data_IF_841002546473
#
_entry.id   IF_841002546473
#
_cell.length_a   1.000
_cell.length_b   1.000
_cell.length_c   1.000
_cell.angle_alpha   90.00
_cell.angle_beta   90.00
_cell.angle_gamma   90.00
#
_symmetry.space_group_name_H-M   'P 1'
#
loop_
_entity.id
_entity.type
_entity.pdbx_description
1 polymer ?
#
# COMPACT_ATOMS: atom_id res chain seq x y z
N UNK A 1 -51.17 26.59 1.53
CA UNK A 1 -51.47 27.52 -0.21
C UNK A 1 -50.33 28.45 -0.14
N UNK A 2 -49.41 28.09 -1.16
CA UNK A 2 -49.15 28.35 -2.47
C UNK A 2 -47.86 29.75 -2.27
N UNK A 3 -46.42 28.70 -2.84
CA UNK A 3 -46.03 28.57 -3.80
C UNK A 3 -45.01 29.16 -4.14
N UNK A 4 -43.25 29.05 -4.01
CA UNK A 4 -42.59 29.40 -5.16
C UNK A 4 -42.29 30.23 -6.24
N UNK A 5 -41.28 30.60 -6.13
CA UNK A 5 -40.53 31.88 -7.49
C UNK A 5 -39.19 31.96 -7.03
N UNK A 6 -38.40 31.30 -7.73
CA UNK A 6 -36.83 31.44 -7.72
C UNK A 6 -36.95 31.03 -9.48
N UNK A 7 -36.74 31.88 -10.26
CA UNK A 7 -36.45 31.89 -12.01
C UNK A 7 -35.21 31.17 -12.19
N UNK A 8 -34.89 30.33 -13.20
CA UNK A 8 -34.31 29.65 -14.04
C UNK A 8 -33.58 30.95 -14.96
N UNK A 9 -32.44 31.08 -16.02
CA UNK A 9 -31.43 29.96 -16.09
C UNK A 9 -30.27 31.08 -16.63
N UNK A 10 -29.20 30.74 -16.71
CA UNK A 10 -28.39 30.83 -17.86
C UNK A 10 -27.57 29.28 -18.23
N UNK A 11 -27.87 28.89 -19.13
CA UNK A 11 -27.34 27.61 -19.59
C UNK A 11 -25.84 27.87 -20.13
N UNK A 12 -24.95 27.15 -19.62
CA UNK A 12 -23.77 27.49 -20.41
C UNK A 12 -23.43 26.22 -20.81
N UNK A 13 -23.84 25.23 -21.64
CA UNK A 13 -23.53 23.90 -21.93
C UNK A 13 -21.88 24.03 -22.47
N UNK A 14 -20.95 23.67 -21.62
CA UNK A 14 -20.01 23.11 -21.92
C UNK A 14 -19.89 21.47 -21.70
N UNK A 15 -19.48 20.92 -23.08
CA UNK A 15 -19.90 19.43 -22.75
C UNK A 15 -18.46 18.75 -22.49
N UNK A 16 -18.49 18.70 -21.12
CA UNK A 16 -16.86 17.97 -20.20
C UNK A 16 -17.18 16.06 -20.55
N UNK A 17 -16.86 15.02 -20.95
CA UNK A 17 -17.09 14.11 -20.78
C UNK A 17 -16.22 13.63 -19.55
N UNK A 18 -18.04 13.68 -18.68
CA UNK A 18 -17.81 13.06 -17.16
C UNK A 18 -16.93 11.60 -17.19
N UNK A 19 -15.88 11.54 -17.18
CA UNK A 19 -15.57 10.37 -16.76
C UNK A 19 -15.61 9.39 -15.12
N UNK A 20 -16.37 8.28 -15.13
CA UNK A 20 -17.13 8.09 -14.11
C UNK A 20 -15.96 7.98 -12.64
N UNK A 21 -16.14 8.73 -12.00
CA UNK A 21 -15.41 9.06 -10.13
C UNK A 21 -15.40 8.14 -10.04
N UNK A 22 -14.07 7.36 -9.78
CA UNK A 22 -13.72 5.93 -8.84
C UNK A 22 -14.28 6.17 -7.66
N UNK A 23 -15.09 5.01 -7.68
CA UNK A 23 -15.70 4.65 -6.12
C UNK A 23 -14.60 5.67 -4.95
N UNK A 24 -14.90 5.99 -4.07
CA UNK A 24 -14.34 6.76 -3.12
C UNK A 24 -13.77 5.11 -2.34
N UNK A 25 -12.65 4.70 -1.62
CA UNK A 25 -12.89 3.59 -0.70
C UNK A 25 -13.60 3.71 0.46
N UNK A 26 -14.14 2.44 1.25
CA UNK A 26 -14.82 2.76 1.80
C UNK A 26 -14.12 3.32 3.48
N UNK A 27 -14.86 4.18 4.31
CA UNK A 27 -14.26 4.73 5.07
C UNK A 27 -13.52 4.16 6.24
N UNK A 28 -12.53 4.08 7.03
CA UNK A 28 -11.89 3.29 7.65
C UNK A 28 -12.63 3.22 9.63
N UNK A 29 -13.37 2.42 9.96
CA UNK A 29 -13.61 2.15 10.86
C UNK A 29 -12.79 2.84 12.17
N UNK A 30 -12.65 3.42 13.17
CA UNK A 30 -11.72 4.20 13.66
C UNK A 30 -12.40 3.56 15.39
N UNK A 31 -11.91 2.79 15.89
CA UNK A 31 -11.99 2.58 16.95
C UNK A 31 -10.90 1.95 17.76
N UNK A 32 -10.70 2.25 19.45
CA UNK A 32 -9.98 1.79 20.38
C UNK A 32 -9.95 0.47 21.21
N UNK A 33 -9.65 -0.48 20.52
CA UNK A 33 -10.06 -1.76 20.62
C UNK A 33 -8.79 -2.51 21.84
N UNK A 34 -7.92 -1.77 22.23
CA UNK A 34 -6.86 -2.28 23.19
C UNK A 34 -6.35 -0.65 23.48
N UNK A 35 -6.73 -0.47 24.71
CA UNK A 35 -5.72 0.62 25.27
C UNK A 35 -4.88 0.21 26.02
N UNK A 36 -3.92 1.46 26.20
CA UNK A 36 -2.34 1.30 26.26
C UNK A 36 -2.38 3.01 27.78
N UNK A 37 -3.35 3.12 27.77
CA UNK A 37 -3.51 4.29 29.23
C UNK A 37 -3.67 5.54 28.53
N UNK A 38 -3.38 6.63 29.19
CA UNK A 38 -3.00 7.86 29.11
C UNK A 38 -1.82 8.64 29.01
N UNK A 39 -1.52 9.86 28.27
CA UNK A 39 -0.43 10.50 28.66
C UNK A 39 -0.52 11.66 28.25
N UNK A 40 -0.05 12.49 28.81
CA UNK A 40 -0.33 14.45 28.56
C UNK A 40 -2.41 14.57 28.52
N UNK A 41 -3.09 13.95 28.98
CA UNK A 41 -4.43 14.30 28.72
C UNK A 41 -5.12 13.57 27.43
N UNK A 42 -3.81 12.35 26.45
CA UNK A 42 -4.41 11.70 25.07
C UNK A 42 -4.47 10.49 25.58
N UNK A 43 -5.00 9.74 24.74
CA UNK A 43 -5.76 8.32 24.96
C UNK A 43 -5.39 7.55 23.83
N UNK A 44 -4.41 6.84 24.38
CA UNK A 44 -3.16 6.08 23.93
C UNK A 44 -4.22 4.57 23.64
N UNK A 45 -3.91 4.09 22.35
CA UNK A 45 -4.78 3.07 22.21
C UNK A 45 -4.06 2.21 20.67
N UNK A 46 -4.62 1.00 20.69
CA UNK A 46 -4.59 0.28 19.14
C UNK A 46 -6.04 0.06 18.34
N UNK A 47 -6.15 0.44 17.25
CA UNK A 47 -7.01 -0.06 16.36
C UNK A 47 -6.46 -1.52 15.50
N UNK A 48 -7.61 -2.53 15.85
CA UNK A 48 -7.52 -3.58 14.93
C UNK A 48 -7.88 -3.30 13.66
N UNK A 49 -9.17 -2.24 13.69
CA UNK A 49 -9.43 -2.07 12.35
C UNK A 49 -8.38 -1.10 11.13
N UNK A 50 -7.69 -0.40 11.98
CA UNK A 50 -6.34 0.25 10.96
C UNK A 50 -5.01 -0.29 11.39
N UNK A 51 -5.52 -1.60 12.05
CA UNK A 51 -3.64 -2.20 12.61
C UNK A 51 -2.99 -1.78 12.83
N UNK A 52 -3.34 -0.89 13.59
CA UNK A 52 -1.95 0.46 14.30
C UNK A 52 -2.62 1.24 15.18
N UNK A 53 -1.27 1.45 16.26
CA UNK A 53 -1.83 2.24 17.69
C UNK A 53 -2.24 3.50 16.73
N UNK A 54 -2.78 4.47 17.90
CA UNK A 54 -3.38 5.85 18.04
C UNK A 54 -3.77 6.65 19.21
N UNK A 55 -3.79 7.73 18.90
CA UNK A 55 -3.76 8.58 20.21
C UNK A 55 -5.44 9.90 19.83
N UNK A 56 -5.77 9.49 21.03
CA UNK A 56 -6.98 10.69 21.31
C UNK A 56 -7.40 11.90 22.16
N UNK A 57 -7.52 12.66 21.55
CA UNK A 57 -8.09 14.08 22.52
C UNK A 57 -9.61 14.47 22.38
N UNK A 58 -9.97 14.57 23.46
CA UNK A 58 -11.29 14.97 23.42
C UNK A 58 -11.55 16.48 23.92
N UNK A 59 -12.12 17.74 23.36
CA UNK A 59 -12.39 19.09 23.21
C UNK A 59 -13.58 19.06 23.92
N UNK A 60 -13.92 20.50 24.65
CA UNK A 60 -15.23 20.60 25.19
C UNK A 60 -16.23 21.19 24.17
N UNK A 61 -15.79 21.63 22.86
CA UNK A 61 -16.72 21.77 22.23
C UNK A 61 -17.40 20.39 21.53
N UNK A 62 -17.15 18.92 22.04
CA UNK A 62 -17.38 17.77 21.15
C UNK A 62 -16.44 17.47 20.61
N UNK A 63 -15.50 18.30 19.48
CA UNK A 63 -14.73 17.75 18.70
C UNK A 63 -13.47 16.69 19.33
N UNK A 64 -13.26 15.57 18.87
CA UNK A 64 -11.72 14.91 18.81
C UNK A 64 -11.40 14.52 18.05
N UNK A 65 -10.13 14.84 18.52
CA UNK A 65 -8.78 14.65 17.39
C UNK A 65 -8.01 13.11 17.67
N UNK A 66 -8.09 12.74 16.71
CA UNK A 66 -7.44 11.66 16.48
C UNK A 66 -6.29 11.24 15.44
N UNK A 67 -5.10 10.93 15.73
CA UNK A 67 -3.93 10.87 14.67
C UNK A 67 -3.18 9.06 15.05
N UNK A 68 -2.44 8.76 14.32
CA UNK A 68 -2.21 7.02 14.57
C UNK A 68 -1.08 6.92 13.14
N UNK A 69 -0.78 5.46 13.59
CA UNK A 69 -1.02 4.88 12.13
C UNK A 69 -1.62 4.03 11.65
N UNK A 70 -1.59 3.53 10.12
CA UNK A 70 -2.09 2.38 10.09
C UNK A 70 -0.95 1.12 9.84
N UNK A 71 -1.77 0.07 10.58
CA UNK A 71 -0.56 -1.12 10.00
C UNK A 71 0.42 -1.10 11.14
N UNK A 72 1.41 -2.49 10.90
CA UNK A 72 2.65 -2.14 11.36
C UNK A 72 3.77 -1.35 11.23
N UNK A 73 3.87 -0.80 9.91
CA UNK A 73 4.68 0.00 9.67
C UNK A 73 4.16 1.27 8.40
N UNK A 74 3.01 1.80 9.03
CA UNK A 74 2.05 2.25 7.70
C UNK A 74 1.86 3.61 7.92
N UNK A 75 1.13 4.33 7.14
CA UNK A 75 1.13 5.89 6.32
C UNK A 75 0.17 6.16 8.05
N UNK A 76 0.90 7.75 8.49
CA UNK A 76 0.06 8.14 9.36
C UNK A 76 -1.48 8.83 8.93
N UNK A 77 -2.02 8.83 10.10
CA UNK A 77 -3.36 9.56 9.76
C UNK A 77 -3.75 10.53 10.69
N UNK A 78 -5.14 11.31 10.44
CA UNK A 78 -5.49 12.58 10.81
C UNK A 78 -6.72 12.07 11.13
N UNK A 79 -7.69 12.12 11.67
CA UNK A 79 -9.20 11.89 11.87
C UNK A 79 -9.68 13.54 13.10
N UNK A 80 -10.74 13.59 12.58
CA UNK A 80 -11.66 14.75 13.96
C UNK A 80 -13.23 14.15 13.28
N UNK A 81 -13.77 13.87 15.05
CA UNK A 81 -15.44 13.61 14.79
C UNK A 81 -16.38 14.61 15.76
N UNK A 82 -17.43 14.76 15.42
CA UNK A 82 -18.10 15.57 16.38
C UNK A 82 -19.67 15.33 15.93
N UNK A 83 -20.11 14.49 17.56
CA UNK A 83 -21.61 14.51 16.44
C UNK A 83 -22.90 15.70 16.60
N UNK A 84 -22.32 17.00 16.63
CA UNK A 84 -22.84 17.78 15.95
C UNK A 84 -22.49 18.25 14.35
N UNK A 85 -21.64 17.62 13.75
CA UNK A 85 -21.44 17.50 12.16
C UNK A 85 -22.28 16.69 11.27
N UNK A 86 -24.06 17.05 11.48
CA UNK A 86 -24.69 15.81 10.63
C UNK A 86 -24.74 16.42 9.35
N UNK A 87 -24.17 17.40 8.71
CA UNK A 87 -24.21 17.64 7.64
C UNK A 87 -23.49 16.67 6.73
N UNK A 88 -21.84 16.07 7.31
CA UNK A 88 -20.87 15.49 6.96
C UNK A 88 -21.74 13.89 6.15
N UNK A 89 -21.41 13.60 4.67
CA UNK A 89 -21.71 12.31 3.97
C UNK A 89 -20.79 11.45 4.05
N UNK A 90 -21.18 10.34 4.41
CA UNK A 90 -19.78 8.99 4.16
C UNK A 90 -19.39 8.96 2.73
N UNK A 91 -18.10 8.88 2.62
CA UNK A 91 -17.38 8.90 1.75
C UNK A 91 -17.47 10.50 0.42
N UNK A 92 -17.96 11.65 1.01
CA UNK A 92 -17.85 12.59 0.61
C UNK A 92 -16.34 13.42 1.04
N UNK A 93 -16.24 14.12 -0.47
CA UNK A 93 -14.38 14.52 0.00
C UNK A 93 -14.90 16.47 0.50
N UNK A 94 -14.29 16.54 1.30
CA UNK A 94 -14.17 17.71 1.63
C UNK A 94 -12.18 18.36 1.95
N UNK A 95 -12.63 19.79 1.76
CA UNK A 95 -11.32 20.44 1.65
C UNK A 95 -11.55 21.50 2.87
N UNK A 96 -10.18 20.47 3.49
CA UNK A 96 -9.92 21.45 4.67
C UNK A 96 -8.42 22.47 4.98
N UNK A 97 -8.94 23.40 5.39
CA UNK A 97 -7.36 24.46 5.93
C UNK A 97 -7.49 24.09 7.12
N UNK A 98 -6.19 23.60 7.33
CA UNK A 98 -5.32 23.73 8.91
C UNK A 98 -4.36 24.43 9.11
N UNK A 99 -4.51 25.70 10.26
CA UNK A 99 -3.49 26.38 10.62
C UNK A 99 -2.70 25.85 12.24
N UNK A 100 -1.37 25.64 12.05
CA UNK A 100 -1.01 25.25 13.24
C UNK A 100 0.26 26.10 13.69
N UNK A 101 0.26 27.44 14.43
CA UNK A 101 1.28 28.59 14.63
C UNK A 101 1.65 29.14 12.91
N UNK A 102 2.80 29.09 12.33
CA UNK A 102 3.09 29.59 11.21
C UNK A 102 2.60 28.55 10.02
N UNK A 103 2.41 27.41 10.34
CA UNK A 103 2.39 26.51 9.26
C UNK A 103 0.89 26.86 8.57
N UNK A 104 0.23 26.11 7.73
CA UNK A 104 -0.84 26.45 6.58
C UNK A 104 -1.10 25.44 6.27
N UNK A 105 -1.69 24.26 6.46
CA UNK A 105 -2.01 23.30 5.17
C UNK A 105 -3.51 23.23 4.99
N UNK A 106 -3.42 22.54 3.24
CA UNK A 106 -5.07 22.28 2.61
C UNK A 106 -4.67 20.36 2.56
N UNK A 107 -5.91 20.08 2.92
CA UNK A 107 -5.88 18.48 2.14
C UNK A 107 -7.70 18.54 2.17
N UNK A 108 -7.52 17.63 0.96
CA UNK A 108 -9.40 16.76 0.95
C UNK A 108 -9.00 15.73 1.99
N UNK A 109 -10.31 15.79 3.12
CA UNK A 109 -10.61 14.31 3.86
C UNK A 109 -12.18 13.98 3.71
N UNK A 110 -11.73 12.68 3.76
CA UNK A 110 -12.96 11.76 3.69
C UNK A 110 -14.08 11.58 4.98
N UNK A 111 -15.47 11.75 4.35
CA UNK A 111 -16.39 11.96 5.30
C UNK A 111 -16.85 10.50 6.08
N UNK A 112 -16.29 10.30 7.58
CA UNK A 112 -17.07 8.73 7.62
C UNK A 112 -18.46 9.14 9.00
N UNK A 113 -18.29 7.65 9.74
CA UNK A 113 -19.13 7.91 10.53
C UNK A 113 -18.74 7.03 11.59
N UNK A 114 -18.46 7.16 12.75
CA UNK A 114 -18.14 7.02 14.14
C UNK A 114 -19.23 6.68 15.19
N UNK A 115 -20.09 5.81 15.42
CA UNK A 115 -21.04 5.95 16.38
C UNK A 115 -22.19 6.53 16.22
N UNK A 116 -22.55 7.70 16.93
CA UNK A 116 -23.46 8.93 17.09
C UNK A 116 -22.67 10.26 15.71
N UNK A 117 -21.53 10.07 15.78
CA UNK A 117 -20.47 11.15 16.01
C UNK A 117 -19.95 10.80 14.46
N UNK A 118 -20.21 12.38 13.19
CA UNK A 118 -19.38 11.86 11.97
C UNK A 118 -18.28 12.56 12.20
N UNK A 119 -17.30 12.09 11.34
CA UNK A 119 -15.86 12.54 11.34
C UNK A 119 -15.14 12.76 9.87
N UNK A 120 -14.37 13.19 9.76
CA UNK A 120 -13.34 14.01 8.74
C UNK A 120 -12.08 12.79 8.59
N UNK A 121 -11.42 12.48 7.79
CA UNK A 121 -10.47 11.16 7.93
C UNK A 121 -9.77 11.42 6.24
N UNK A 122 -8.14 11.37 7.02
CA UNK A 122 -7.23 11.81 5.99
C UNK A 122 -6.18 10.95 6.67
N UNK A 123 -6.16 10.28 5.57
CA UNK A 123 -4.34 9.11 5.97
C UNK A 123 -3.25 9.52 4.58
N UNK A 124 -2.07 9.04 5.01
CA UNK A 124 -1.07 9.50 4.06
C UNK A 124 -0.23 11.09 4.50
N UNK A 125 -0.32 11.52 5.88
CA UNK A 125 0.00 12.84 5.85
C UNK A 125 1.44 12.47 5.85
N UNK A 126 1.90 13.75 6.03
CA UNK A 126 3.71 14.05 5.40
C UNK A 126 3.96 13.77 6.51
N UNK A 127 5.06 12.80 6.79
CA UNK A 127 6.21 13.16 8.17
C UNK A 127 6.07 14.41 9.23
N UNK A 128 6.29 15.54 7.83
CA UNK A 128 6.90 16.86 8.01
C UNK A 128 5.74 17.18 9.16
N UNK A 129 4.25 17.20 8.34
CA UNK A 129 3.67 17.62 8.70
C UNK A 129 2.79 17.32 10.34
N UNK A 130 2.95 15.91 10.40
CA UNK A 130 2.47 15.10 11.93
C UNK A 130 4.07 15.65 12.94
N UNK A 131 5.14 15.98 12.58
CA UNK A 131 6.09 16.18 12.72
C UNK A 131 5.84 18.24 13.76
N UNK A 132 5.13 18.91 12.84
CA UNK A 132 4.64 20.29 12.85
C UNK A 132 3.90 20.25 14.14
N UNK A 133 2.75 19.33 13.26
CA UNK A 133 1.67 19.33 14.09
C UNK A 133 1.54 19.32 15.73
N UNK A 134 2.38 17.81 16.24
CA UNK A 134 2.95 17.88 17.66
C UNK A 134 3.50 18.78 17.80
N UNK A 135 5.12 19.67 17.52
CA UNK A 135 5.25 20.83 18.08
C UNK A 135 5.04 21.81 17.81
N UNK A 136 3.42 21.96 17.61
CA UNK A 136 3.04 23.01 17.82
C UNK A 136 1.60 22.89 18.87
N UNK A 137 1.11 24.49 19.15
CA UNK A 137 0.35 24.55 20.75
C UNK A 137 -1.15 24.15 20.26
N UNK A 138 -1.80 24.34 19.32
CA UNK A 138 -2.48 25.02 19.01
C UNK A 138 -3.33 24.48 17.25
N UNK A 139 -4.34 23.62 16.68
CA UNK A 139 -4.72 23.57 15.63
C UNK A 139 -6.09 24.31 15.19
N UNK A 140 -6.07 25.22 14.27
CA UNK A 140 -7.15 25.49 13.51
C UNK A 140 -7.79 25.40 12.89
N UNK A 141 -8.77 24.80 12.84
CA UNK A 141 -9.39 23.54 11.44
C UNK A 141 -10.83 24.66 10.54
N UNK A 142 -10.43 25.13 9.36
CA UNK A 142 -11.28 25.78 8.25
C UNK A 142 -11.90 25.18 7.46
N UNK A 143 -12.55 24.87 7.53
CA UNK A 143 -14.02 24.39 6.32
C UNK A 143 -14.79 25.48 5.23
N UNK A 144 -14.81 25.36 4.05
CA UNK A 144 -14.88 26.66 3.35
C UNK A 144 -14.82 28.20 3.97
N UNK A 145 -13.67 28.35 4.70
CA UNK A 145 -13.67 29.74 4.65
C UNK A 145 -14.08 30.13 6.65
N UNK A 146 -15.16 29.23 7.19
CA UNK A 146 -15.36 28.96 8.31
C UNK A 146 -14.10 28.09 9.35
N UNK A 147 -13.99 29.33 10.45
CA UNK A 147 -13.47 28.04 11.20
C UNK A 147 -14.16 27.13 12.10
N UNK A 148 -14.18 25.67 12.05
CA UNK A 148 -14.95 24.97 12.48
C UNK A 148 -14.47 23.95 14.05
N UNK A 149 -13.30 24.29 14.33
CA UNK A 149 -12.53 23.72 15.65
C UNK A 149 -10.93 24.60 15.82
N UNK A 150 -10.88 24.59 17.01
CA UNK A 150 -9.34 25.22 17.79
C UNK A 150 -9.35 24.33 18.54
N UNK A 151 -8.45 23.93 17.90
CA UNK A 151 -8.17 22.72 19.43
C UNK A 151 -6.42 22.31 19.61
N UNK A 152 -6.49 22.56 21.37
CA UNK A 152 -5.08 22.68 22.21
C UNK A 152 -4.37 21.17 21.46
N UNK A 153 -3.32 21.67 21.28
CA UNK A 153 -1.99 20.23 20.85
C UNK A 153 -1.40 20.35 21.96
N UNK A 154 -1.37 20.87 22.95
CA UNK A 154 -0.67 20.34 24.11
C UNK A 154 -0.79 18.41 24.59
N UNK A 155 0.39 18.45 25.45
CA UNK A 155 1.16 16.69 25.22
C UNK A 155 0.70 16.05 24.01
N UNK A 156 0.79 16.36 22.86
CA UNK A 156 0.58 15.88 21.12
C UNK A 156 2.04 15.60 20.91
N UNK A 157 3.11 15.97 21.65
CA UNK A 157 4.36 15.38 21.14
C UNK A 157 4.67 14.26 22.14
N UNK A 158 4.59 13.81 23.49
CA UNK A 158 4.69 13.09 23.99
C UNK A 158 3.31 11.56 23.82
N UNK A 159 2.46 12.27 23.45
CA UNK A 159 1.03 11.02 22.89
C UNK A 159 1.70 10.98 21.16
N UNK A 160 2.13 11.05 20.84
CA UNK A 160 3.24 10.78 19.51
C UNK A 160 4.11 9.91 20.13
N UNK A 161 5.08 10.04 20.30
CA UNK A 161 5.85 9.37 21.04
C UNK A 161 5.35 7.95 21.77
N UNK A 162 4.37 8.18 22.63
CA UNK A 162 3.84 6.94 22.98
C UNK A 162 3.24 6.09 21.95
N UNK A 163 2.43 6.33 20.81
CA UNK A 163 1.85 5.58 19.98
C UNK A 163 2.96 4.75 19.39
N UNK A 164 4.13 5.68 19.03
CA UNK A 164 5.50 5.51 18.33
C UNK A 164 6.02 3.98 19.47
N UNK A 165 5.87 4.03 20.92
CA UNK A 165 6.15 3.23 21.86
C UNK A 165 4.81 1.87 21.92
N UNK A 166 4.01 2.13 21.52
CA UNK A 166 2.56 0.76 21.27
C UNK A 166 2.77 0.28 19.97
N UNK A 167 3.03 1.25 19.11
CA UNK A 167 3.45 0.68 17.51
C UNK A 167 4.63 -0.59 17.60
N UNK A 168 5.51 -0.32 18.61
CA UNK A 168 6.99 -1.23 18.71
C UNK A 168 6.40 -2.62 19.67
N UNK A 169 5.71 -2.30 20.79
CA UNK A 169 5.10 -3.29 21.93
C UNK A 169 4.19 -4.05 20.82
N UNK A 170 3.27 -3.91 20.14
CA UNK A 170 2.36 -4.61 19.36
C UNK A 170 2.91 -5.08 18.54
N UNK A 171 3.84 -4.72 17.46
CA UNK A 171 4.82 -5.04 16.72
C UNK A 171 5.74 -6.75 17.19
N UNK A 172 6.24 -6.15 18.23
CA UNK A 172 6.83 -7.27 19.39
C UNK A 172 6.12 -8.12 19.99
N UNK A 173 5.22 -8.09 20.39
CA UNK A 173 4.26 -8.96 20.43
C UNK A 173 3.85 -9.87 19.91
N UNK A 174 3.29 -9.40 18.61
CA UNK A 174 2.79 -10.32 17.46
C UNK A 174 4.47 -11.47 16.72
N UNK A 175 5.30 -10.70 17.13
CA UNK A 175 6.47 -11.42 16.60
C UNK A 175 7.18 -12.47 17.90
N UNK A 176 6.70 -12.66 18.78
CA UNK A 176 6.75 -13.32 20.28
C UNK A 176 5.87 -14.47 20.23
N UNK A 177 4.56 -14.40 19.41
CA UNK A 177 3.81 -15.52 19.48
C UNK A 177 4.01 -16.01 18.27
N UNK A 178 4.32 -17.08 18.14
CA UNK A 178 4.43 -17.89 17.30
C UNK A 178 3.32 -19.32 17.88
N UNK A 179 2.11 -19.82 16.82
CA UNK A 179 1.73 -20.61 17.44
C UNK A 179 1.44 -22.14 17.34
N UNK A 180 1.32 -22.34 19.28
CA UNK A 180 1.05 -23.71 19.39
C UNK A 180 -0.27 -24.60 18.88
N UNK A 181 -0.08 -26.11 18.65
CA UNK A 181 -0.91 -26.53 17.23
C UNK A 181 -2.57 -27.16 18.66
N UNK A 182 -3.05 -26.41 17.62
CA UNK A 182 -4.14 -26.24 17.17
C UNK A 182 -5.60 -27.14 18.29
N UNK A 183 -6.49 -26.16 18.62
CA UNK A 183 -8.09 -26.72 18.63
C UNK A 183 -8.94 -25.99 17.40
N UNK A 184 -9.78 -26.60 17.23
CA UNK A 184 -10.79 -26.34 16.14
C UNK A 184 -11.86 -24.98 16.82
N UNK A 185 -11.33 -23.73 16.48
CA UNK A 185 -12.51 -22.64 16.51
C UNK A 185 -12.96 -22.21 15.07
N UNK A 186 -14.22 -22.40 14.91
CA UNK A 186 -14.86 -22.30 13.59
C UNK A 186 -14.03 -21.03 12.78
N UNK A 187 -13.61 -21.38 11.89
CA UNK A 187 -13.17 -20.45 10.96
C UNK A 187 -13.80 -19.07 9.78
N UNK A 188 -14.08 -17.81 10.67
CA UNK A 188 -13.79 -16.88 10.31
C UNK A 188 -13.47 -16.87 8.85
N UNK A 189 -13.85 -16.12 7.82
CA UNK A 189 -13.19 -15.64 6.69
C UNK A 189 -11.90 -14.94 6.80
N UNK A 190 -10.87 -15.43 7.44
CA UNK A 190 -9.58 -14.89 7.29
C UNK A 190 -9.42 -13.58 5.76
N UNK A 191 -9.02 -12.73 6.44
CA UNK A 191 -8.34 -11.31 5.20
C UNK A 191 -7.26 -11.77 4.33
N UNK A 192 -7.89 -12.76 2.71
CA UNK A 192 -7.26 -13.35 2.14
C UNK A 192 -6.35 -11.52 1.26
N UNK A 193 -4.60 -11.84 1.05
CA UNK A 193 -3.94 -11.05 0.37
C UNK A 193 -3.29 -11.49 -1.03
N UNK A 194 -3.33 -11.08 -1.91
CA UNK A 194 -2.82 -11.38 -3.02
C UNK A 194 -1.75 -10.72 -3.63
N UNK A 195 -0.81 -11.18 -4.45
CA UNK A 195 0.23 -10.96 -5.10
C UNK A 195 0.52 -11.71 -6.53
N UNK A 196 1.94 -11.57 -6.96
CA UNK A 196 2.50 -11.96 -7.87
C UNK A 196 3.56 -12.44 -7.59
N UNK A 197 4.53 -13.76 -7.93
CA UNK A 197 5.85 -14.34 -7.98
C UNK A 197 6.27 -14.97 -9.41
N UNK A 198 7.26 -15.46 -9.27
CA UNK A 198 7.92 -16.11 -10.40
C UNK A 198 9.01 -16.95 -10.22
N UNK A 199 8.68 -18.24 -11.01
CA UNK A 199 9.91 -19.28 -10.29
C UNK A 199 11.14 -18.61 -10.97
N UNK A 200 12.19 -18.45 -9.75
CA UNK A 200 13.32 -18.68 -10.39
C UNK A 200 14.50 -19.80 -10.19
N UNK A 201 14.38 -21.16 -10.45
CA UNK A 201 14.74 -22.54 -10.56
C UNK A 201 14.02 -23.55 -10.82
N UNK A 202 14.98 -24.52 -11.30
CA UNK A 202 14.01 -25.44 -12.02
C UNK A 202 13.28 -26.48 -10.08
N UNK A 203 14.04 -26.75 -9.41
CA UNK A 203 13.74 -27.13 -8.19
C UNK A 203 12.22 -27.04 -7.88
N UNK A 204 11.92 -25.61 -8.37
CA UNK A 204 10.11 -24.85 -7.63
C UNK A 204 10.52 -23.98 -6.53
N UNK A 205 11.61 -23.26 -6.86
CA UNK A 205 11.90 -22.24 -5.95
C UNK A 205 11.25 -20.77 -6.68
N UNK A 206 10.33 -20.20 -5.56
CA UNK A 206 9.87 -18.45 -5.96
C UNK A 206 10.07 -17.60 -5.89
N UNK A 207 10.52 -16.14 -6.47
CA UNK A 207 11.06 -15.16 -5.72
C UNK A 207 9.39 -14.19 -5.99
N UNK A 208 9.17 -13.76 -4.47
CA UNK A 208 8.17 -12.52 -4.80
C UNK A 208 8.67 -11.45 -3.76
N UNK A 209 7.54 -10.62 -3.13
CA UNK A 209 8.51 -9.34 -1.82
C UNK A 209 8.22 -9.99 -1.07
N UNK A 210 8.42 -9.49 -0.31
CA UNK A 210 8.14 -10.12 1.03
C UNK A 210 7.26 -9.35 2.10
N UNK A 211 6.83 -8.21 1.50
CA UNK A 211 5.45 -7.57 2.40
C UNK A 211 4.09 -8.45 1.11
N UNK A 212 4.31 -9.47 0.61
CA UNK A 212 3.45 -9.87 -0.58
C UNK A 212 2.77 -11.54 0.60
N UNK A 213 4.05 -11.71 1.32
CA UNK A 213 4.51 -13.18 2.33
C UNK A 213 4.05 -12.87 3.41
N UNK A 214 4.82 -11.34 4.24
CA UNK A 214 4.98 -11.53 5.35
C UNK A 214 4.09 -11.92 6.63
N UNK A 215 2.89 -11.61 6.45
CA UNK A 215 1.76 -12.25 7.45
C UNK A 215 0.97 -12.77 6.62
N UNK A 216 1.25 -14.08 5.99
CA UNK A 216 0.09 -15.09 5.69
C UNK A 216 0.66 -16.18 6.69
N UNK A 217 -0.26 -16.88 7.29
CA UNK A 217 -0.56 -18.27 8.09
C UNK A 217 -0.16 -19.38 6.75
N UNK A 218 -0.97 -19.09 5.80
CA UNK A 218 -0.66 -20.27 4.36
C UNK A 218 -0.24 -19.24 3.53
N UNK A 219 0.23 -20.25 2.42
CA UNK A 219 0.53 -19.65 0.98
C UNK A 219 0.64 -20.74 0.19
N UNK A 220 -0.58 -20.09 -0.92
CA UNK A 220 -0.83 -20.82 -2.22
C UNK A 220 -0.41 -19.96 -3.18
N UNK A 221 0.39 -20.43 -4.22
CA UNK A 221 0.59 -20.57 -5.25
C UNK A 221 -0.23 -20.95 -6.94
N UNK A 222 -0.52 -19.91 -7.80
CA UNK A 222 -0.98 -20.66 -8.87
C UNK A 222 -0.99 -20.19 -10.73
N UNK A 223 -0.50 -21.02 -10.72
CA UNK A 223 -0.40 -20.46 -12.49
C UNK A 223 -1.68 -20.95 -13.46
N UNK A 224 -1.46 -20.24 -14.19
CA UNK A 224 -3.02 -20.27 -15.31
C UNK A 224 -3.18 -21.37 -15.43
N UNK A 225 -4.27 -21.97 -15.42
CA UNK A 225 -5.24 -23.37 -16.22
C UNK A 225 -4.58 -24.47 -15.35
N UNK A 226 -3.65 -24.34 -14.61
CA UNK A 226 -2.83 -25.16 -13.22
C UNK A 226 -4.03 -25.23 -11.78
N UNK A 227 -3.80 -26.52 -10.85
CA UNK A 227 -4.33 -26.03 -9.78
C UNK A 227 -3.65 -25.92 -9.22
N UNK A 228 -3.72 -24.86 -7.68
CA UNK A 228 -3.11 -24.19 -6.50
C UNK A 228 -2.42 -25.06 -5.84
N UNK A 229 -1.01 -24.74 -5.68
CA UNK A 229 0.14 -25.53 -4.94
C UNK A 229 0.10 -24.92 -3.67
N UNK A 230 0.65 -25.67 -2.59
CA UNK A 230 0.98 -25.25 -1.13
C UNK A 230 2.64 -24.91 -1.61
N UNK A 231 2.79 -23.41 -0.98
CA UNK A 231 4.15 -22.95 -1.43
C UNK A 231 4.40 -22.82 0.25
N UNK A 232 6.13 -23.72 0.15
CA UNK A 232 6.86 -22.34 1.93
C UNK A 232 7.59 -21.45 1.81
N UNK A 233 7.87 -20.87 2.88
CA UNK A 233 8.55 -20.08 2.84
C UNK A 233 10.33 -20.43 3.40
N UNK A 234 11.18 -19.99 2.19
CA UNK A 234 12.44 -20.26 2.16
C UNK A 234 13.08 -19.54 3.40
N UNK A 235 13.28 -18.10 2.46
CA UNK A 235 13.67 -17.12 3.19
C UNK A 235 13.26 -15.40 3.12
N UNK A 236 13.40 -14.73 3.73
CA UNK A 236 12.73 -13.19 3.86
C UNK A 236 14.16 -11.96 3.94
N UNK A 237 14.07 -11.07 2.92
CA UNK A 237 14.88 -9.43 3.11
C UNK A 237 13.70 -8.99 3.47
N UNK A 238 13.13 -8.21 4.70
CA UNK A 238 13.01 -7.28 5.07
C UNK A 238 13.47 -6.38 4.71
N UNK A 239 14.37 -6.14 4.23
CA UNK A 239 15.11 -4.53 3.85
C UNK A 239 15.08 -4.31 2.30
N UNK A 240 15.08 -5.15 1.72
CA UNK A 240 15.08 -4.75 0.24
C UNK A 240 13.94 -5.32 -0.35
N UNK A 241 12.86 -5.98 0.68
CA UNK A 241 11.49 -6.57 0.38
C UNK A 241 11.29 -7.42 -0.52
N UNK A 242 12.41 -8.30 -0.15
CA UNK A 242 12.08 -9.75 -1.39
C UNK A 242 12.11 -11.22 -0.31
N UNK A 243 11.27 -12.19 -1.20
CA UNK A 243 10.98 -13.24 -0.34
C UNK A 243 11.37 -14.71 -1.06
N UNK A 244 11.81 -15.30 -0.93
CA UNK A 244 12.24 -16.80 -1.87
C UNK A 244 10.85 -18.31 -0.96
N UNK A 245 9.92 -18.36 -1.96
CA UNK A 245 9.13 -19.65 -1.81
C UNK A 245 10.00 -20.78 -2.78
N UNK A 246 9.24 -21.84 -2.01
CA UNK A 246 9.13 -23.28 -2.64
C UNK A 246 7.73 -24.06 -2.84
N UNK A 247 7.78 -24.52 -3.67
CA UNK A 247 6.62 -25.97 -4.02
C UNK A 247 7.35 -26.90 -4.15
N UNK A 248 6.64 -28.37 -3.86
CA UNK A 248 6.98 -29.27 -4.17
C UNK A 248 7.42 -29.85 -5.94
N UNK A 249 6.84 -28.77 -6.40
CA UNK A 249 6.59 -29.25 -7.65
C UNK A 249 7.78 -28.66 -8.70
N UNK A 250 8.68 -29.18 -9.70
CA UNK A 250 9.84 -29.12 -10.24
C UNK A 250 9.08 -28.43 -11.54
N UNK A 251 9.92 -27.05 -12.22
CA UNK A 251 9.44 -26.14 -12.94
C UNK A 251 10.56 -26.23 -14.16
N UNK A 252 9.76 -26.10 -15.56
CA UNK A 252 10.94 -26.25 -16.28
C UNK A 252 10.52 -24.46 -16.97
N UNK A 253 9.80 -24.01 -16.56
CA UNK A 253 9.81 -22.42 -17.16
C UNK A 253 10.79 -21.96 -16.45
N UNK A 254 12.10 -21.06 -16.41
CA UNK A 254 12.87 -20.34 -15.51
C UNK A 254 13.03 -19.61 -16.98
N UNK A 255 12.80 -17.97 -16.15
CA UNK A 255 13.57 -17.34 -16.71
C UNK A 255 15.10 -17.03 -16.19
N UNK A 256 16.25 -16.60 -17.32
CA UNK A 256 17.11 -15.90 -16.80
C UNK A 256 16.84 -14.78 -16.29
N UNK A 257 18.04 -14.03 -14.58
CA UNK A 257 18.19 -12.84 -14.49
C UNK A 257 19.13 -12.09 -15.23
N UNK A 258 18.90 -10.92 -15.80
CA UNK A 258 20.14 -9.52 -16.49
C UNK A 258 20.62 -8.69 -15.09
N UNK A 259 22.29 -8.44 -15.34
CA UNK A 259 22.64 -7.79 -13.81
C UNK A 259 22.71 -6.65 -14.53
N UNK A 260 21.78 -6.33 -15.75
CA UNK A 260 21.64 -4.83 -16.24
C UNK A 260 20.67 -4.71 -16.97
N UNK A 261 20.34 -3.43 -16.50
CA UNK A 261 18.89 -2.65 -16.80
C UNK A 261 19.54 -1.26 -17.37
N UNK A 262 18.99 -0.89 -18.16
CA UNK A 262 19.56 0.14 -19.25
C UNK A 262 18.43 0.83 -19.25
N UNK A 263 19.16 2.87 -19.00
CA UNK A 263 17.76 3.97 -19.15
C UNK A 263 17.19 3.75 -20.41
N UNK A 264 16.02 3.72 -20.46
CA UNK A 264 15.38 3.84 -22.23
C UNK A 264 14.54 2.61 -22.97
N UNK A 265 15.32 1.55 -22.06
CA UNK A 265 15.11 0.37 -22.90
C UNK A 265 13.78 -0.09 -22.53
N UNK A 266 13.25 -0.88 -23.44
CA UNK A 266 11.56 -1.68 -23.35
C UNK A 266 11.53 -2.62 -21.36
N UNK A 267 10.49 -2.05 -20.95
CA UNK A 267 10.45 -2.70 -19.85
C UNK A 267 8.57 -3.83 -20.23
N UNK A 268 8.81 -5.22 -19.56
CA UNK A 268 7.44 -5.71 -19.22
C UNK A 268 7.01 -5.75 -18.48
N UNK A 269 5.88 -6.06 -17.61
CA UNK A 269 5.80 -6.42 -16.03
C UNK A 269 4.69 -7.42 -16.40
N UNK A 270 4.68 -8.56 -15.94
CA UNK A 270 3.42 -9.63 -16.15
C UNK A 270 3.22 -10.30 -14.31
N UNK A 271 1.89 -9.60 -14.30
CA UNK A 271 1.13 -10.53 -12.82
C UNK A 271 -0.06 -10.45 -13.11
N UNK A 272 -0.58 -10.40 -11.48
CA UNK A 272 -2.28 -10.98 -11.37
C UNK A 272 -2.81 -9.51 -10.61
N UNK A 273 -2.88 -8.63 -11.21
CA UNK A 273 -3.42 -7.42 -10.31
C UNK A 273 -5.08 -7.68 -9.86
N UNK A 274 -5.53 -7.92 -9.04
CA UNK A 274 -7.28 -8.25 -8.70
C UNK A 274 -7.54 -9.23 -9.05
N UNK A 275 -7.46 -10.36 -9.04
CA UNK A 275 -7.25 -11.51 -9.40
C UNK A 275 -9.10 -11.92 -9.44
N UNK A 276 -9.52 -11.68 -8.49
CA UNK A 276 -10.99 -11.52 -8.16
C UNK A 276 -11.51 -10.74 -8.88
N UNK A 277 -11.20 -9.57 -9.71
CA UNK A 277 -12.27 -8.68 -10.48
C UNK A 277 -11.13 -9.04 -12.00
N UNK A 278 -10.22 -9.05 -12.50
CA UNK A 278 -9.96 -8.78 -13.31
C UNK A 278 -9.45 -10.52 -13.58
N UNK A 279 -8.49 -10.80 -15.37
CA UNK A 279 -8.46 -11.73 -15.87
C UNK A 279 -7.55 -13.21 -15.05
N UNK A 280 -8.07 -13.95 -14.69
CA UNK A 280 -7.34 -14.96 -14.34
C UNK A 280 -6.13 -15.70 -15.09
N UNK A 281 -5.53 -15.37 -15.96
CA UNK A 281 -4.72 -15.37 -16.81
C UNK A 281 -3.43 -14.73 -16.74
N UNK A 282 -3.76 -13.83 -15.88
CA UNK A 282 -2.47 -12.43 -15.81
C UNK A 282 -3.01 -11.51 -16.56
N UNK A 283 -2.21 -9.95 -15.91
CA UNK A 283 -1.89 -9.18 -17.16
C UNK A 283 -0.38 -8.80 -17.31
N UNK A 284 -0.78 -8.40 -18.87
CA UNK A 284 1.05 -8.08 -19.12
C UNK A 284 0.95 -6.03 -19.58
N UNK A 285 1.92 -5.56 -18.90
CA UNK A 285 1.92 -3.97 -19.12
C UNK A 285 3.26 -3.82 -19.53
N UNK A 286 3.40 -2.77 -20.70
CA UNK A 286 4.70 -2.64 -21.45
C UNK A 286 5.15 -1.53 -21.00
N UNK A 287 6.03 -0.41 -20.65
CA UNK A 287 6.44 0.78 -20.32
C UNK A 287 7.97 0.76 -21.12
N UNK A 288 8.65 1.47 -19.70
CA UNK A 288 10.16 1.60 -20.55
C UNK A 288 10.97 1.87 -18.82
N UNK A 289 12.56 1.73 -18.76
CA UNK A 289 13.27 1.98 -17.56
C UNK A 289 13.50 3.57 -17.62
N UNK A 290 12.88 4.51 -16.70
CA UNK A 290 13.15 5.40 -16.43
C UNK A 290 14.03 6.55 -15.93
N UNK A 291 14.47 5.36 -15.09
CA UNK A 291 15.67 5.39 -14.32
C UNK A 291 16.51 4.38 -13.78
N UNK A 292 17.67 4.55 -13.43
CA UNK A 292 18.64 3.04 -13.13
C UNK A 292 18.82 3.54 -11.56
N UNK A 293 17.82 4.04 -11.06
CA UNK A 293 17.82 4.23 -9.37
C UNK A 293 16.34 4.43 -9.08
N UNK A 294 15.94 4.16 -7.66
CA UNK A 294 14.98 4.59 -6.97
C UNK A 294 14.72 6.09 -6.21
N UNK A 295 13.39 6.09 -5.74
CA UNK A 295 13.43 7.55 -5.09
C UNK A 295 14.54 7.69 -4.27
N UNK A 296 14.80 8.80 -4.43
CA UNK A 296 15.88 9.27 -2.97
C UNK A 296 17.53 8.35 -3.50
N UNK A 297 17.76 8.23 -4.83
CA UNK A 297 18.72 8.47 -5.23
C UNK A 297 18.77 6.06 -5.03
N UNK A 298 17.75 5.19 -4.59
CA UNK A 298 18.12 3.98 -4.19
C UNK A 298 18.33 3.08 -5.15
N UNK A 299 19.73 2.72 -4.99
CA UNK A 299 20.37 2.53 -6.12
C UNK A 299 20.20 0.99 -6.72
N UNK A 300 19.33 0.08 -5.53
CA UNK A 300 18.66 -1.12 -5.12
C UNK A 300 17.91 -1.02 -5.99
N UNK A 301 17.14 0.01 -6.78
CA UNK A 301 16.11 -0.32 -7.57
C UNK A 301 16.03 0.54 -8.98
N UNK A 302 15.05 0.15 -10.05
CA UNK A 302 15.07 0.65 -11.39
C UNK A 302 13.90 1.31 -10.82
N UNK A 303 13.86 2.51 -11.51
CA UNK A 303 12.09 3.14 -12.38
C UNK A 303 11.77 2.76 -13.26
N UNK A 304 10.18 2.63 -13.50
CA UNK A 304 9.53 1.90 -14.47
C UNK A 304 8.59 2.33 -15.24
N UNK A 305 8.28 2.88 -16.52
CA UNK A 305 7.18 3.60 -16.94
C UNK A 305 5.75 2.87 -16.96
N UNK A 306 5.78 1.27 -17.27
CA UNK A 306 5.08 0.34 -17.31
C UNK A 306 3.96 0.36 -16.07
N UNK A 307 2.76 0.41 -16.49
CA UNK A 307 1.24 0.67 -15.54
C UNK A 307 1.83 -0.52 -14.40
N UNK A 308 1.81 -0.49 -13.10
CA UNK A 308 2.21 -1.30 -12.19
C UNK A 308 0.85 -1.13 -11.22
N UNK A 309 -0.34 -2.18 -10.80
CA UNK A 309 -1.05 -2.19 -9.93
C UNK A 309 -0.92 -3.08 -8.45
N UNK A 310 -1.89 -2.96 -7.23
CA UNK A 310 -1.85 -3.80 -6.61
C UNK A 310 -2.38 -5.39 -7.21
N UNK A 311 -1.64 -6.18 -6.38
CA UNK A 311 -0.99 -7.64 -7.04
C UNK A 311 0.03 -7.73 -7.89
N UNK A 312 0.36 -7.06 -9.01
CA UNK A 312 2.00 -6.88 -9.82
C UNK A 312 2.87 -6.77 -8.59
N UNK A 313 2.98 -6.58 -7.26
CA UNK A 313 4.14 -7.03 -6.59
C UNK A 313 4.13 -7.95 -6.43
N UNK A 314 5.82 -8.62 -6.24
CA UNK A 314 6.88 -9.67 -6.54
C UNK A 314 6.79 -10.09 -8.08
N UNK A 315 5.73 -9.46 -9.15
CA UNK A 315 5.99 -10.23 -10.57
C UNK A 315 7.03 -9.31 -10.99
N UNK A 316 7.62 -10.24 -12.11
CA UNK A 316 8.64 -10.13 -12.94
C UNK A 316 8.94 -8.86 -14.02
N UNK A 317 9.87 -8.02 -13.80
CA UNK A 317 9.82 -6.77 -14.65
C UNK A 317 10.99 -7.02 -15.45
N UNK A 318 10.37 -7.58 -17.11
CA UNK A 318 11.24 -8.14 -18.04
C UNK A 318 11.91 -7.31 -19.17
N UNK A 319 13.32 -7.22 -19.88
CA UNK A 319 13.62 -6.55 -20.72
C UNK A 319 13.22 -7.22 -22.14
N UNK A 320 13.66 -6.80 -23.27
CA UNK A 320 13.24 -7.43 -24.50
C UNK A 320 13.86 -8.65 -25.40
N UNK A 321 14.60 -9.39 -24.35
CA UNK A 321 14.93 -10.41 -24.44
C UNK A 321 14.36 -11.10 -24.01
N UNK A 322 13.36 -11.15 -22.72
CA UNK A 322 12.64 -12.34 -21.49
C UNK A 322 14.04 -12.29 -20.44
N UNK A 323 14.55 -11.84 -20.01
CA UNK A 323 15.58 -11.47 -19.10
C UNK A 323 14.59 -10.64 -17.96
N UNK A 324 14.58 -11.24 -16.53
CA UNK A 324 14.18 -10.69 -15.11
C UNK A 324 15.14 -9.16 -15.06
N UNK A 325 14.75 -8.51 -14.94
CA UNK A 325 15.79 -7.07 -14.77
C UNK A 325 15.33 -6.63 -13.44
N UNK A 326 14.14 -7.21 -12.98
CA UNK A 326 13.72 -6.61 -11.47
C UNK A 326 12.87 -7.53 -10.65
N UNK A 327 12.37 -6.92 -9.82
CA UNK A 327 10.95 -7.89 -8.93
C UNK A 327 9.97 -6.28 -8.95
N UNK A 328 8.60 -6.34 -9.70
CA UNK A 328 8.60 -5.16 -8.90
C UNK A 328 7.74 -5.08 -8.01
N UNK A 329 7.77 -4.07 -7.24
CA UNK A 329 7.39 -3.14 -5.98
C UNK A 329 5.93 -2.30 -6.45
N UNK A 330 5.11 -2.66 -6.19
CA UNK A 330 3.44 -1.85 -6.31
C UNK A 330 3.40 -1.17 -5.18
N UNK A 331 4.07 -0.14 -4.65
CA UNK A 331 3.95 0.63 -3.68
C UNK A 331 3.11 1.99 -4.08
N UNK A 332 2.23 2.34 -3.98
CA UNK A 332 1.61 3.69 -4.37
C UNK A 332 2.53 5.25 -3.66
N UNK A 333 3.67 5.67 -4.55
CA UNK A 333 4.62 6.36 -4.55
C UNK A 333 4.19 7.55 -5.13
N UNK A 334 3.79 8.45 -3.59
CA UNK A 334 3.34 10.01 -3.69
C UNK A 334 4.28 10.55 -3.95
N UNK A 335 3.90 11.47 -4.67
CA UNK A 335 5.26 12.82 -5.16
C UNK A 335 4.67 14.08 -3.90
N UNK A 336 5.41 14.67 -3.48
CA UNK A 336 5.56 15.76 -2.59
C UNK A 336 4.52 16.82 -3.21
N UNK A 337 3.84 16.91 -4.22
CA UNK A 337 2.75 17.46 -4.96
C UNK A 337 1.30 17.05 -5.31
N UNK A 338 1.25 16.16 -4.05
CA UNK A 338 -0.41 15.31 -4.45
C UNK A 338 -0.67 14.41 -5.77
N UNK A 339 0.06 14.85 -6.61
CA UNK A 339 -0.05 13.93 -7.97
C UNK A 339 0.17 12.24 -7.55
N UNK A 340 -0.60 11.58 -7.70
CA UNK A 340 0.06 10.26 -7.69
C UNK A 340 0.73 10.31 -9.34
N UNK A 341 2.09 10.14 -9.36
CA UNK A 341 2.52 10.12 -10.84
C UNK A 341 1.78 8.52 -11.49
N UNK A 342 1.44 9.36 -12.54
CA UNK A 342 1.12 8.05 -13.49
C UNK A 342 2.58 7.65 -14.29
N UNK A 343 2.89 6.62 -14.03
CA UNK A 343 4.08 5.67 -14.84
C UNK A 343 5.30 6.29 -14.46
N UNK A 344 4.76 6.28 -12.69
CA UNK A 344 6.51 6.17 -12.29
C UNK A 344 6.20 4.88 -10.73
N UNK A 345 6.58 3.63 -11.55
CA UNK A 345 6.66 2.70 -10.47
C UNK A 345 8.47 2.59 -10.57
N UNK A 346 8.22 1.27 -9.51
CA UNK A 346 9.82 0.71 -9.28
C UNK A 346 9.70 -0.79 -9.24
N UNK A 347 11.03 -1.33 -9.52
CA UNK A 347 11.19 -2.66 -9.26
C UNK A 347 12.83 -3.28 -8.84
N UNK A 348 12.39 -3.93 -7.91
CA UNK A 348 14.05 -4.38 -7.21
C UNK A 348 15.33 -4.45 -8.33
N UNK A 349 16.40 -4.38 -8.26
CA UNK A 349 16.92 -4.60 -9.45
C UNK A 349 17.47 -6.30 -9.24
N UNK A 350 17.72 -7.00 -10.31
CA UNK A 350 17.78 -8.47 -10.23
C UNK A 350 19.24 -8.59 -9.72
N UNK A 351 19.85 -7.83 -9.62
CA UNK A 351 21.34 -7.56 -8.43
C UNK A 351 21.37 -8.59 -7.32
N UNK A 352 20.30 -7.55 -6.29
CA UNK A 352 19.69 -7.97 -5.56
C UNK A 352 19.10 -8.79 -4.95
N UNK A 353 18.32 -9.07 -6.15
CA UNK A 353 17.34 -10.48 -6.26
C UNK A 353 18.79 -11.83 -6.26
N UNK A 354 19.29 -11.80 -7.10
CA UNK A 354 20.15 -12.68 -7.10
C UNK A 354 21.27 -12.70 -6.00
N UNK A 355 22.06 -11.62 -5.11
CA UNK A 355 22.82 -12.00 -4.16
C UNK A 355 21.53 -12.65 -2.60
N UNK A 356 20.39 -12.02 -2.78
CA UNK A 356 19.80 -12.89 -2.30
C UNK A 356 19.07 -14.60 -2.40
N UNK A 357 19.17 -14.63 -3.42
CA UNK A 357 18.85 -15.92 -3.77
C UNK A 357 20.24 -16.85 -3.73
N UNK A 358 21.49 -16.23 -3.59
CA UNK A 358 22.74 -17.11 -3.67
C UNK A 358 22.88 -17.03 -2.08
N UNK A 359 22.47 -15.94 -1.39
CA UNK A 359 22.77 -16.29 0.21
C UNK A 359 21.76 -17.26 0.74
N UNK A 360 20.96 -18.08 0.41
CA UNK A 360 19.77 -18.71 0.57
C UNK A 360 19.96 -20.31 0.02
N UNK A 361 21.25 -20.34 -0.85
CA UNK A 361 21.43 -21.79 -1.68
C UNK A 361 20.67 -21.88 -2.82
N UNK A 362 19.89 -20.85 -3.45
CA UNK A 362 18.96 -21.25 -4.66
C UNK A 362 19.80 -20.83 -6.02
N UNK A 363 20.22 -21.64 -6.75
CA UNK A 363 20.92 -21.09 -7.93
C UNK A 363 19.81 -20.60 -8.80
N UNK A 364 19.61 -19.73 -9.75
CA UNK A 364 19.28 -18.98 -10.72
C UNK A 364 20.03 -18.53 -12.28
N UNK A 365 19.33 -19.20 -12.95
CA UNK A 365 20.00 -18.65 -14.19
C UNK A 365 20.25 -17.70 -14.46
N UNK A 366 21.48 -16.85 -14.53
CA UNK A 366 22.06 -15.70 -15.15
C UNK A 366 21.87 -15.58 -16.92
N UNK A 367 22.01 -14.45 -17.47
CA UNK A 367 22.04 -14.16 -19.02
C UNK A 367 22.75 -13.27 -18.65
N UNK A 368 24.22 -12.56 -19.51
CA UNK A 368 24.80 -12.33 -19.59
C UNK A 368 25.09 -11.49 -21.07
N UNK A 369 24.22 -12.54 -22.06
CA UNK A 369 24.50 -12.23 -23.11
C UNK A 369 23.15 -11.67 -24.53
N UNK A 370 23.44 -10.91 -25.28
CA UNK A 370 22.45 -10.24 -25.88
C UNK A 370 21.69 -11.42 -27.34
N UNK A 371 20.33 -12.07 -26.82
CA UNK A 371 20.38 -12.31 -27.90
C UNK A 371 18.97 -11.96 -28.86
N UNK A 372 18.80 -12.01 -29.65
CA UNK A 372 18.10 -11.11 -30.97
C UNK A 372 16.47 -10.72 -30.10
N UNK A 373 16.39 -9.63 -29.98
CA UNK A 373 14.86 -9.18 -29.38
C UNK A 373 13.61 -9.87 -29.87
N UNK A 374 12.97 -10.41 -28.85
CA UNK A 374 11.35 -10.81 -28.84
C UNK A 374 10.73 -9.88 -29.06
N UNK A 375 9.54 -10.16 -29.60
CA UNK A 375 8.49 -9.41 -29.43
C UNK A 375 7.61 -9.45 -28.45
N UNK A 376 6.65 -8.88 -28.48
CA UNK A 376 6.02 -8.29 -26.44
C UNK A 376 4.67 -9.46 -26.48
N UNK A 377 4.72 -10.43 -27.72
CA UNK A 377 3.70 -11.14 -27.29
C UNK A 377 4.37 -12.77 -26.82
N UNK A 378 5.89 -12.46 -28.22
CA UNK A 378 6.39 -13.85 -27.37
C UNK A 378 6.84 -13.96 -25.68
N UNK A 379 7.15 -12.61 -25.23
CA UNK A 379 7.29 -12.33 -23.52
C UNK A 379 6.56 -12.21 -22.99
N UNK A 380 5.57 -11.93 -23.42
CA UNK A 380 4.20 -12.29 -22.59
C UNK A 380 3.80 -13.65 -22.67
N UNK A 381 3.68 -14.47 -23.20
CA UNK A 381 3.57 -15.88 -23.39
C UNK A 381 4.79 -16.75 -22.87
N UNK A 382 5.64 -16.69 -23.03
CA UNK A 382 7.31 -16.87 -21.79
C UNK A 382 6.67 -16.66 -20.43
N UNK A 383 6.08 -15.18 -20.19
CA UNK A 383 6.31 -14.69 -18.89
C UNK A 383 5.17 -15.13 -17.92
N UNK A 384 3.73 -15.65 -19.02
CA UNK A 384 3.01 -16.53 -18.54
C UNK A 384 3.53 -17.71 -17.65
N UNK A 385 3.99 -18.37 -18.26
CA UNK A 385 4.72 -19.50 -17.97
C UNK A 385 5.46 -19.83 -16.68
N UNK A 386 6.41 -18.91 -16.19
CA UNK A 386 6.97 -19.13 -15.18
C UNK A 386 6.59 -17.97 -13.95
N UNK A 387 5.65 -17.52 -14.38
CA UNK A 387 4.99 -16.42 -13.07
C UNK A 387 3.49 -16.71 -12.72
N UNK A 388 3.16 -17.06 -11.20
CA UNK A 388 2.72 -16.98 -10.45
C UNK A 388 1.55 -16.13 -10.27
N UNK A 389 0.22 -16.71 -9.42
CA UNK A 389 -0.73 -15.83 -8.69
C UNK A 389 -0.25 -16.09 -6.97
N UNK A 390 0.37 -15.23 -6.09
CA UNK A 390 0.44 -15.97 -5.19
C UNK A 390 -0.96 -15.07 -3.91
N UNK A 391 -1.29 -16.22 -3.33
CA UNK A 391 -2.58 -16.16 -2.35
C UNK A 391 -2.06 -16.21 -0.95
N UNK A 392 -2.36 -15.07 0.05
CA UNK A 392 -1.67 -15.38 1.24
C UNK A 392 -2.96 -15.56 1.94
N UNK A 393 -2.98 -16.58 3.11
CA UNK A 393 -3.92 -16.80 4.33
C UNK A 393 -3.87 -16.18 5.30
#
# INVERSE_FOLDING_TARGET
MSRMKVAFAVLAVVGGVAHPAAASPAPPKLTVDKSFGKVAGWSIGYSESLGGCLAAASYGDGTTLWFGFNGARGASYLALTNAKWRSLEVGGQYELRMIAGRQKWQGTFTGFERGDAHGLYQSGLKERFVADLSASGSINVIFQGRQIAVLSLVGSTEAFDAVIGCQKDVTTAAAKAEPAPDSPRKREAGMTSTGTGFYVSERGHLLTNNHVVEACSDISVQQPGHTALRARLVARDAANDLAVLTTDFPQKAVPPLSIRARLGENVYVYGYPQSNVLASTGNFTIGSVTATAGSGDDTRKIQISAPVQQGNSGGPALDQFGNVIGVVQSKQVAFASGDVPQNVNFAIKSTIALNFLEANGVEAPINVRMTDPMDGAAIAEKARDFTVQITCH
#
